data_IF_927420553567
#
_entry.id   IF_927420553567
#
_cell.length_a   1.000
_cell.length_b   1.000
_cell.length_c   1.000
_cell.angle_alpha   90.00
_cell.angle_beta   90.00
_cell.angle_gamma   90.00
#
_symmetry.space_group_name_H-M   'P 1'
#
loop_
_entity.id
_entity.type
_entity.pdbx_description
1 polymer ?
#
# COMPACT_ATOMS: atom_id res chain seq x y z
N UNK A 1 12.82 43.91 27.85
CA UNK A 1 12.64 43.14 28.88
C UNK A 1 11.29 42.20 28.44
N UNK A 2 9.89 43.14 28.90
CA UNK A 2 8.58 42.62 28.67
C UNK A 2 8.45 42.02 26.97
N UNK A 3 8.86 42.60 25.65
CA UNK A 3 8.73 42.64 24.88
C UNK A 3 8.95 40.44 24.06
N UNK A 4 10.09 40.30 24.52
CA UNK A 4 11.12 38.96 24.58
C UNK A 4 9.90 38.37 25.24
N UNK A 5 9.77 38.01 26.13
CA UNK A 5 8.94 37.39 27.41
C UNK A 5 7.37 37.46 26.87
N UNK A 6 6.85 38.09 26.53
CA UNK A 6 5.66 37.99 25.64
C UNK A 6 5.85 37.11 24.54
N UNK A 7 6.76 37.77 23.82
CA UNK A 7 7.14 36.57 22.17
C UNK A 7 7.29 35.22 22.27
N UNK A 8 8.36 34.84 24.16
CA UNK A 8 8.09 33.76 24.33
C UNK A 8 7.17 32.48 24.74
N UNK A 9 6.06 33.36 25.21
CA UNK A 9 4.96 33.07 25.70
C UNK A 9 3.52 32.57 24.47
N UNK A 10 3.83 33.41 23.62
CA UNK A 10 3.51 33.51 22.24
C UNK A 10 3.51 32.53 21.49
N UNK A 11 5.11 32.27 21.37
CA UNK A 11 5.66 31.14 20.46
C UNK A 11 5.02 29.88 21.40
N UNK A 12 5.21 29.79 22.61
CA UNK A 12 4.78 28.64 23.23
C UNK A 12 3.38 28.19 23.20
N UNK A 13 2.66 29.35 23.59
CA UNK A 13 0.96 28.99 22.75
C UNK A 13 0.51 28.29 21.91
N UNK A 14 1.05 28.96 20.72
CA UNK A 14 1.41 28.61 19.19
C UNK A 14 2.09 26.98 19.45
N UNK A 15 2.74 26.74 20.13
CA UNK A 15 3.37 25.15 20.35
C UNK A 15 2.35 24.19 20.69
N UNK A 16 1.70 24.98 22.15
CA UNK A 16 1.31 24.39 22.95
C UNK A 16 -0.44 23.72 21.82
N UNK A 17 -0.85 24.82 21.16
CA UNK A 17 -2.44 24.81 20.32
C UNK A 17 -2.24 23.91 19.19
N UNK A 18 -0.92 23.24 18.97
CA UNK A 18 -0.54 22.26 17.74
C UNK A 18 -1.12 21.10 18.46
N UNK A 19 -1.48 20.54 19.52
CA UNK A 19 -2.13 19.33 20.05
C UNK A 19 -3.54 19.43 19.89
N UNK A 20 -3.96 18.70 18.57
CA UNK A 20 -5.28 18.87 18.82
C UNK A 20 -5.64 17.65 19.24
N UNK A 21 -7.06 17.61 19.52
CA UNK A 21 -7.75 16.92 20.85
C UNK A 21 -7.59 15.77 19.91
N UNK A 22 -8.02 15.14 18.39
CA UNK A 22 -7.59 14.42 17.81
C UNK A 22 -6.54 13.48 18.15
N UNK A 23 -5.24 14.38 17.97
CA UNK A 23 -3.85 13.84 18.38
C UNK A 23 -3.69 13.57 19.88
N UNK A 24 -4.13 13.93 20.66
CA UNK A 24 -4.22 13.40 21.97
C UNK A 24 -5.00 12.25 22.14
N UNK A 25 -5.87 12.02 21.41
CA UNK A 25 -7.04 11.04 21.71
C UNK A 25 -5.79 9.45 20.47
N UNK A 26 -5.40 10.03 19.44
CA UNK A 26 -4.33 8.97 18.64
C UNK A 26 -3.12 8.34 20.12
N UNK A 27 -2.71 9.52 20.93
CA UNK A 27 -1.62 8.50 21.31
C UNK A 27 -2.46 7.92 22.74
N UNK A 28 -3.46 8.92 23.34
CA UNK A 28 -4.52 7.79 24.32
C UNK A 28 -4.05 5.96 23.60
N UNK A 29 -4.81 6.15 22.52
CA UNK A 29 -4.21 4.82 21.84
C UNK A 29 -3.15 3.98 21.89
N UNK A 30 -2.29 4.54 21.61
CA UNK A 30 -0.81 4.46 21.05
C UNK A 30 -0.21 3.52 22.45
N UNK A 31 -0.59 4.53 23.52
CA UNK A 31 -0.31 4.53 24.81
C UNK A 31 -0.55 2.70 25.86
N UNK A 32 -1.63 2.57 25.04
CA UNK A 32 -2.17 1.06 25.71
C UNK A 32 -1.46 -0.01 25.33
N UNK A 33 -0.64 -0.19 24.62
CA UNK A 33 0.28 -1.55 24.77
C UNK A 33 -0.16 -2.72 24.50
N UNK A 34 0.09 -3.37 25.47
CA UNK A 34 -0.33 -4.70 24.98
C UNK A 34 -2.21 -4.70 25.12
N UNK A 35 -2.52 -3.84 25.97
CA UNK A 35 -3.86 -3.52 26.52
C UNK A 35 -4.79 -3.15 25.15
N UNK A 36 -4.10 -3.50 24.09
CA UNK A 36 -5.02 -3.18 22.57
C UNK A 36 -6.01 -4.12 21.84
N UNK A 37 -5.93 -5.09 22.89
CA UNK A 37 -6.63 -6.47 22.64
C UNK A 37 -6.33 -7.60 21.53
N UNK A 38 -7.33 -8.21 21.29
CA UNK A 38 -7.03 -9.77 20.40
C UNK A 38 -7.59 -9.77 18.80
N UNK A 39 -6.77 -10.12 17.84
CA UNK A 39 -7.01 -10.05 16.56
C UNK A 39 -7.51 -11.81 16.19
N UNK A 40 -8.08 -12.26 15.57
CA UNK A 40 -8.58 -13.63 15.43
C UNK A 40 -8.20 -13.19 13.98
N UNK A 41 -6.99 -13.59 13.26
CA UNK A 41 -6.49 -13.80 11.81
C UNK A 41 -6.68 -14.78 10.70
N UNK A 42 -7.44 -14.95 10.04
CA UNK A 42 -8.01 -15.73 9.28
C UNK A 42 -7.09 -15.46 8.24
N UNK A 43 -6.04 -16.34 7.78
CA UNK A 43 -5.50 -16.09 6.36
C UNK A 43 -5.91 -16.33 4.99
N UNK A 44 -5.51 -15.94 4.14
CA UNK A 44 -6.28 -15.91 2.66
C UNK A 44 -6.08 -17.89 2.41
N UNK A 45 -7.29 -18.34 1.68
CA UNK A 45 -7.13 -20.02 1.08
C UNK A 45 -6.08 -19.83 -0.14
N UNK A 46 -5.98 -19.06 -0.62
CA UNK A 46 -4.99 -19.24 -1.62
C UNK A 46 -4.43 -17.65 -2.08
N UNK A 47 -3.65 -17.48 -3.26
CA UNK A 47 -3.03 -16.19 -3.65
C UNK A 47 -3.77 -16.89 -5.37
N UNK A 48 -4.57 -15.99 -5.82
CA UNK A 48 -5.16 -15.90 -6.94
C UNK A 48 -3.77 -15.15 -7.77
N UNK A 49 -3.05 -15.88 -8.88
CA UNK A 49 -2.49 -15.26 -10.11
C UNK A 49 -3.08 -14.93 -11.30
N UNK A 50 -3.17 -13.78 -11.65
CA UNK A 50 -3.34 -13.09 -12.90
C UNK A 50 -2.74 -12.87 -13.71
N UNK A 51 -2.64 -13.05 -15.16
CA UNK A 51 -1.94 -12.50 -16.31
C UNK A 51 -2.98 -11.74 -16.97
N UNK A 52 -2.51 -10.55 -17.04
CA UNK A 52 -3.79 -9.30 -17.88
C UNK A 52 -2.80 -9.11 -19.00
N UNK A 53 -1.36 -9.49 -19.49
CA UNK A 53 -0.60 -8.64 -20.23
C UNK A 53 -1.70 -9.29 -21.69
N UNK A 54 -1.92 -8.59 -22.81
CA UNK A 54 -2.25 -8.85 -23.66
C UNK A 54 -1.40 -9.20 -24.67
N UNK A 55 -1.39 -10.15 -25.51
CA UNK A 55 -0.88 -10.96 -26.55
C UNK A 55 -1.45 -9.92 -27.81
N UNK A 56 -1.11 -8.72 -28.14
CA UNK A 56 -1.56 -8.51 -29.02
C UNK A 56 -0.32 -8.75 -30.37
N UNK A 57 -0.84 -9.52 -30.56
CA UNK A 57 -0.14 -10.02 -32.64
C UNK A 57 -0.89 -8.79 -33.21
N UNK A 58 -0.09 -8.34 -33.39
CA UNK A 58 -0.37 -7.30 -34.66
C UNK A 58 -0.17 -8.14 -36.05
N UNK A 59 -0.57 -8.73 -37.04
CA UNK A 59 -0.63 -9.00 -38.05
C UNK A 59 -0.54 -8.34 -39.17
N UNK A 60 -0.76 -7.27 -38.88
CA UNK A 60 -1.19 -6.11 -40.12
C UNK A 60 0.13 -5.62 -40.46
N UNK A 61 1.68 -5.67 -39.61
CA UNK A 61 2.56 -4.51 -39.85
C UNK A 61 4.01 -5.47 -40.39
N UNK A 62 3.74 -6.53 -40.96
CA UNK A 62 5.30 -7.71 -41.72
C UNK A 62 6.35 -7.14 -42.48
N UNK A 63 5.93 -5.73 -42.73
CA UNK A 63 7.03 -5.10 -43.99
C UNK A 63 7.27 -3.50 -43.04
N UNK A 64 8.79 -3.41 -42.71
CA UNK A 64 9.48 -2.54 -42.58
C UNK A 64 9.79 -1.53 -40.75
N UNK A 65 10.12 -2.96 -39.68
CA UNK A 65 10.90 -2.43 -38.79
C UNK A 65 11.82 -3.35 -38.46
N UNK A 66 12.85 -3.96 -39.60
CA UNK A 66 14.24 -4.55 -39.09
C UNK A 66 14.92 -3.52 -38.45
N UNK A 67 14.70 -2.82 -37.81
CA UNK A 67 15.83 -1.97 -36.73
C UNK A 67 15.11 -1.40 -35.14
N UNK A 68 14.02 -1.50 -34.38
CA UNK A 68 13.80 -1.93 -33.43
C UNK A 68 14.42 -2.93 -32.43
N UNK A 69 15.03 -2.81 -31.70
CA UNK A 69 15.12 -3.91 -30.08
C UNK A 69 14.45 -4.26 -29.61
N UNK A 70 13.82 -5.13 -30.49
CA UNK A 70 12.90 -6.29 -29.86
C UNK A 70 13.30 -7.08 -28.99
N UNK A 71 14.29 -7.22 -28.72
CA UNK A 71 15.12 -8.24 -27.68
C UNK A 71 14.51 -8.48 -26.79
N UNK A 72 13.67 -6.94 -25.83
CA UNK A 72 12.70 -7.18 -25.06
C UNK A 72 11.23 -7.99 -24.93
N UNK A 73 10.85 -7.92 -25.90
CA UNK A 73 9.51 -8.17 -26.16
C UNK A 73 9.12 -9.72 -25.94
N UNK A 74 10.07 -10.43 -25.04
CA UNK A 74 9.20 -11.84 -24.33
C UNK A 74 9.81 -11.93 -23.12
N UNK A 75 9.14 -10.86 -22.55
CA UNK A 75 8.83 -10.78 -21.14
C UNK A 75 8.35 -12.60 -20.64
N UNK A 76 9.59 -13.33 -20.41
CA UNK A 76 9.13 -14.52 -19.40
C UNK A 76 8.00 -14.04 -18.35
N UNK A 77 7.25 -14.53 -18.07
CA UNK A 77 6.34 -14.27 -16.88
C UNK A 77 6.94 -14.38 -15.35
N UNK A 78 6.86 -13.38 -14.78
CA UNK A 78 7.64 -13.46 -13.92
C UNK A 78 6.86 -14.41 -12.90
N UNK A 79 5.30 -14.13 -12.69
CA UNK A 79 4.46 -15.14 -12.07
C UNK A 79 4.83 -16.48 -12.67
N UNK A 80 5.52 -16.95 -13.66
CA UNK A 80 5.56 -18.92 -14.13
C UNK A 80 6.66 -18.86 -12.98
N UNK A 81 7.70 -18.41 -12.46
CA UNK A 81 8.47 -18.83 -11.85
C UNK A 81 8.50 -18.73 -10.06
N UNK A 82 7.07 -17.88 -10.20
CA UNK A 82 6.65 -17.42 -8.63
C UNK A 82 6.18 -18.52 -7.67
N UNK A 83 6.42 -18.41 -6.36
CA UNK A 83 5.88 -19.36 -5.65
C UNK A 83 5.04 -18.47 -4.17
N UNK A 84 3.17 -18.72 -4.32
CA UNK A 84 2.34 -18.54 -4.04
C UNK A 84 2.92 -18.82 -2.24
N UNK A 85 2.76 -19.75 -1.96
CA UNK A 85 3.48 -20.59 -0.86
C UNK A 85 4.12 -19.30 0.14
N UNK A 86 5.29 -19.39 -0.90
CA UNK A 86 6.34 -18.30 -0.32
C UNK A 86 6.26 -17.18 0.51
N UNK A 87 5.28 -16.61 -0.79
CA UNK A 87 4.64 -14.84 -0.84
C UNK A 87 3.96 -14.60 0.17
N UNK A 88 2.64 -15.74 0.34
CA UNK A 88 2.01 -15.53 1.30
C UNK A 88 2.65 -15.81 2.55
N UNK A 89 3.36 -16.59 3.00
CA UNK A 89 4.14 -16.95 4.25
C UNK A 89 4.86 -15.78 4.61
N UNK A 90 5.46 -15.05 3.53
CA UNK A 90 6.56 -13.49 3.51
C UNK A 90 5.14 -12.28 3.95
N UNK A 91 4.07 -12.10 3.65
CA UNK A 91 3.08 -11.29 3.97
C UNK A 91 2.34 -11.30 4.48
N UNK A 92 1.90 -12.87 5.17
CA UNK A 92 1.22 -13.13 6.40
C UNK A 92 2.51 -12.66 7.60
N UNK A 93 3.55 -13.72 7.29
CA UNK A 93 4.75 -13.21 8.74
C UNK A 93 4.65 -11.72 9.15
N UNK A 94 5.15 -10.67 8.22
CA UNK A 94 5.44 -9.89 8.33
C UNK A 94 3.94 -8.54 8.63
N UNK A 95 2.93 -9.02 8.03
CA UNK A 95 1.44 -8.80 8.84
C UNK A 95 1.80 -8.91 10.58
N UNK A 96 1.54 -10.01 10.52
CA UNK A 96 1.58 -10.67 11.85
C UNK A 96 2.43 -9.82 12.87
N UNK A 97 3.65 -10.13 12.41
CA UNK A 97 4.72 -9.15 13.31
C UNK A 97 4.60 -7.93 13.79
N UNK A 98 4.01 -6.88 12.57
CA UNK A 98 3.83 -5.90 12.70
C UNK A 98 2.42 -5.14 13.76
N UNK A 99 1.68 -6.28 13.60
CA UNK A 99 0.00 -6.15 14.68
C UNK A 99 0.71 -6.69 16.16
N UNK A 100 1.74 -7.32 15.94
CA UNK A 100 2.54 -7.81 17.27
C UNK A 100 2.86 -7.05 18.17
N UNK A 101 3.90 -5.96 16.74
CA UNK A 101 4.76 -4.53 16.99
C UNK A 101 3.76 -3.97 18.03
N UNK A 102 2.39 -3.43 17.04
CA UNK A 102 1.68 -2.69 17.70
C UNK A 102 0.92 -3.41 19.06
N UNK A 103 1.44 -4.42 19.72
CA UNK A 103 0.72 -4.77 20.83
C UNK A 103 -0.28 -5.56 20.98
N UNK A 104 -0.82 -5.74 20.03
CA UNK A 104 -2.02 -6.99 20.11
C UNK A 104 -1.70 -8.20 20.02
N UNK A 105 -2.60 -8.95 20.71
CA UNK A 105 -2.73 -11.14 20.34
C UNK A 105 -3.04 -11.38 19.53
N UNK A 106 -2.70 -11.42 18.32
CA UNK A 106 -3.06 -11.79 17.72
C UNK A 106 -3.21 -13.51 17.38
N UNK A 107 -4.22 -14.11 17.01
CA UNK A 107 -4.68 -15.53 17.01
C UNK A 107 -4.57 -16.21 15.26
N UNK A 108 -4.59 -17.20 15.51
CA UNK A 108 -4.89 -18.04 14.10
C UNK A 108 -5.94 -18.57 14.31
N UNK A 109 -6.60 -19.15 13.33
CA UNK A 109 -7.71 -20.28 13.47
C UNK A 109 -7.45 -21.58 14.44
N UNK A 110 -6.44 -22.12 14.53
CA UNK A 110 -6.23 -23.00 15.50
C UNK A 110 -6.37 -22.84 17.24
N UNK A 111 -6.33 -21.37 16.96
CA UNK A 111 -6.61 -20.74 18.39
C UNK A 111 -7.77 -20.15 18.96
N UNK A 112 -9.11 -20.68 18.18
CA UNK A 112 -10.07 -20.24 17.99
C UNK A 112 -10.78 -20.09 19.53
N UNK A 113 -10.50 -21.31 20.93
CA UNK A 113 -10.29 -21.45 22.07
C UNK A 113 -10.16 -19.86 22.50
N UNK A 114 -9.00 -20.12 22.83
CA UNK A 114 -7.83 -18.55 23.49
C UNK A 114 -8.52 -17.54 23.19
N UNK A 115 -9.55 -17.35 21.53
CA UNK A 115 -9.80 -16.11 20.58
C UNK A 115 -11.36 -15.78 21.63
N UNK A 116 -12.48 -16.93 21.97
CA UNK A 116 -13.39 -16.96 22.49
C UNK A 116 -13.33 -16.22 24.04
N UNK A 117 -12.21 -16.84 24.37
CA UNK A 117 -12.00 -16.23 26.12
C UNK A 117 -11.47 -15.03 26.09
N UNK A 118 -10.82 -14.63 24.91
CA UNK A 118 -10.03 -13.45 25.19
C UNK A 118 -10.89 -12.14 25.68
N UNK A 119 -9.57 -10.91 26.46
CA UNK A 119 -10.44 -9.66 26.85
C UNK A 119 -10.64 -9.07 26.12
N UNK A 120 -11.70 -8.12 26.12
CA UNK A 120 -11.78 -7.12 25.18
C UNK A 120 -11.24 -5.85 25.21
N UNK A 121 -10.78 -5.05 23.74
CA UNK A 121 -11.66 -5.39 22.85
C UNK A 121 -10.72 -6.94 22.04
N UNK A 122 -12.03 -7.59 20.84
CA UNK A 122 -11.69 -8.80 20.43
C UNK A 122 -12.11 -8.38 18.61
N UNK A 123 -11.45 -8.79 18.06
CA UNK A 123 -11.61 -8.67 16.62
C UNK A 123 -11.61 -9.87 15.66
N UNK A 124 -12.29 -9.96 14.68
CA UNK A 124 -11.80 -10.97 13.70
C UNK A 124 -11.66 -10.18 12.22
N UNK A 125 -10.50 -10.58 11.57
CA UNK A 125 -9.77 -9.78 10.74
C UNK A 125 -9.46 -11.23 9.67
N UNK A 126 -10.25 -10.85 8.43
CA UNK A 126 -10.24 -12.30 7.16
C UNK A 126 -9.91 -11.91 5.73
N UNK A 127 -8.96 -12.39 5.48
CA UNK A 127 -8.24 -12.65 3.84
C UNK A 127 -9.62 -12.77 3.00
N UNK A 128 -10.47 -12.33 2.52
CA UNK A 128 -11.87 -12.73 1.58
C UNK A 128 -11.03 -13.32 0.40
N UNK A 129 -10.25 -12.24 -0.23
CA UNK A 129 -9.61 -12.40 -1.35
C UNK A 129 -8.12 -11.79 -1.33
N UNK A 130 -7.52 -12.38 -2.36
CA UNK A 130 -6.34 -11.86 -2.30
C UNK A 130 -5.40 -12.11 -3.59
N UNK A 131 -5.21 -11.53 -4.28
CA UNK A 131 -4.75 -11.67 -5.57
C UNK A 131 -3.44 -10.79 -6.50
N UNK A 132 -2.45 -11.92 -7.12
CA UNK A 132 -1.41 -11.09 -7.65
C UNK A 132 -1.37 -10.99 -9.08
N UNK A 133 -1.44 -9.77 -9.58
CA UNK A 133 -1.73 -9.46 -11.04
C UNK A 133 -0.66 -9.39 -11.80
N UNK A 134 -0.14 -9.83 -12.92
CA UNK A 134 0.85 -9.09 -13.55
C UNK A 134 0.02 -8.68 -15.09
N UNK A 135 0.63 -7.30 -15.22
CA UNK A 135 -0.16 -6.12 -16.64
C UNK A 135 1.33 -5.40 -17.08
N UNK A 136 0.61 -4.87 -18.06
CA UNK A 136 1.64 -3.65 -18.77
C UNK A 136 1.66 -2.64 -18.01
N UNK A 137 2.50 -1.73 -18.16
CA UNK A 137 2.15 -0.20 -17.92
C UNK A 137 2.67 0.11 -19.23
N UNK A 138 1.90 1.23 -19.75
CA UNK A 138 2.60 2.13 -20.89
C UNK A 138 3.51 2.98 -20.71
N UNK A 139 4.42 3.40 -20.73
CA UNK A 139 5.36 4.76 -20.90
C UNK A 139 5.26 5.25 -22.19
N UNK A 140 4.53 6.47 -22.52
CA UNK A 140 4.28 6.97 -23.30
C UNK A 140 4.88 8.21 -23.74
N UNK A 141 6.18 8.75 -24.66
CA UNK A 141 6.75 10.07 -24.58
C UNK A 141 6.13 10.79 -26.30
N UNK A 142 5.36 11.79 -26.40
CA UNK A 142 4.64 12.30 -27.19
C UNK A 142 5.18 13.81 -26.86
N UNK A 143 6.37 13.99 -27.50
CA UNK A 143 7.20 15.43 -27.57
C UNK A 143 7.35 15.56 -29.19
N UNK A 144 7.52 17.34 -29.57
CA UNK A 144 7.73 17.79 -30.61
C UNK A 144 9.71 18.12 -30.38
N UNK A 145 10.52 17.91 -31.13
CA UNK A 145 12.04 18.06 -30.95
C UNK A 145 12.21 18.78 -32.97
N UNK A 146 12.70 20.26 -32.49
CA UNK A 146 13.19 20.12 -34.23
C UNK A 146 12.10 20.18 -35.45
N UNK A 147 10.76 20.28 -35.13
CA UNK A 147 9.55 20.40 -36.31
C UNK A 147 8.99 18.87 -36.27
N UNK A 148 9.93 17.66 -35.87
CA UNK A 148 9.57 16.25 -35.90
C UNK A 148 9.20 16.30 -34.67
N UNK A 149 7.51 15.23 -34.97
CA UNK A 149 7.19 14.85 -33.84
C UNK A 149 7.34 13.50 -33.27
N UNK A 150 8.08 12.87 -32.13
CA UNK A 150 8.29 11.98 -31.56
C UNK A 150 7.25 11.06 -30.53
N UNK A 151 6.94 10.03 -30.90
CA UNK A 151 5.79 9.45 -30.19
C UNK A 151 7.31 8.02 -29.48
N UNK A 152 6.91 7.56 -28.75
CA UNK A 152 7.47 6.64 -28.41
C UNK A 152 6.58 5.70 -27.41
N UNK A 153 6.54 4.39 -27.20
CA UNK A 153 5.83 3.28 -26.28
C UNK A 153 6.59 2.84 -25.82
N UNK A 154 6.94 2.32 -24.41
CA UNK A 154 7.33 1.43 -24.26
C UNK A 154 6.82 0.75 -22.87
N UNK A 155 6.36 -0.86 -23.30
CA UNK A 155 5.37 -1.59 -22.19
C UNK A 155 6.38 -2.08 -21.12
N UNK A 156 6.05 -1.30 -19.73
CA UNK A 156 6.80 -1.63 -18.38
C UNK A 156 6.04 -2.64 -17.91
N UNK A 157 6.63 -3.65 -17.25
CA UNK A 157 6.40 -5.04 -16.46
C UNK A 157 5.47 -4.31 -15.30
N UNK A 158 4.66 -4.75 -14.98
CA UNK A 158 3.70 -4.65 -13.74
C UNK A 158 3.38 -5.46 -12.55
N UNK A 159 3.56 -5.39 -11.38
CA UNK A 159 3.01 -6.45 -10.75
C UNK A 159 2.14 -5.78 -9.86
N UNK A 160 0.67 -6.18 -9.44
CA UNK A 160 -0.06 -5.63 -8.95
C UNK A 160 -0.55 -6.79 -8.01
N UNK A 161 -0.21 -6.45 -6.66
CA UNK A 161 -1.32 -6.92 -5.28
C UNK A 161 -2.44 -6.48 -4.98
N UNK A 162 -3.87 -6.94 -4.87
CA UNK A 162 -5.15 -6.68 -4.35
C UNK A 162 -5.29 -7.58 -3.23
N UNK A 163 -5.74 -6.89 -2.24
CA UNK A 163 -6.55 -7.50 -1.50
C UNK A 163 -7.86 -7.23 -0.84
N UNK A 164 -9.15 -7.72 -0.75
CA UNK A 164 -10.14 -7.58 0.17
C UNK A 164 -10.02 -8.19 0.86
N UNK A 165 -10.60 -7.44 2.32
CA UNK A 165 -10.61 -7.94 3.79
C UNK A 165 -12.01 -7.74 4.21
N UNK A 166 -12.53 -9.23 5.13
CA UNK A 166 -14.02 -8.90 5.78
C UNK A 166 -13.20 -8.21 7.60
N UNK A 167 -13.80 -7.09 8.10
CA UNK A 167 -13.55 -6.96 9.27
C UNK A 167 -14.90 -6.72 10.58
N UNK A 168 -14.84 -7.67 11.44
CA UNK A 168 -16.00 -7.57 12.48
C UNK A 168 -15.25 -7.49 13.75
N UNK A 169 -16.35 -6.94 14.63
CA UNK A 169 -15.60 -6.84 15.89
C UNK A 169 -16.59 -7.79 16.69
N UNK A 170 -16.13 -8.63 17.56
CA UNK A 170 -16.91 -9.71 18.57
C UNK A 170 -17.64 -9.09 19.38
N UNK A 171 -17.30 -8.04 19.51
CA UNK A 171 -17.80 -7.11 20.89
C UNK A 171 -18.98 -6.02 20.34
N UNK A 172 -19.46 -6.14 18.76
CA UNK A 172 -20.21 -4.98 18.50
C UNK A 172 -20.95 -5.63 17.13
N UNK A 173 -22.33 -5.62 16.67
CA UNK A 173 -22.63 -6.05 15.15
C UNK A 173 -22.10 -5.19 13.92
N UNK A 174 -21.08 -4.26 14.21
CA UNK A 174 -20.15 -3.56 13.38
C UNK A 174 -19.90 -4.69 12.22
N UNK A 175 -19.62 -5.45 10.93
CA UNK A 175 -19.23 -5.53 10.50
C UNK A 175 -18.27 -4.51 8.84
N UNK A 176 -17.19 -4.69 8.37
CA UNK A 176 -16.58 -3.91 7.34
C UNK A 176 -16.00 -4.61 6.13
N UNK A 177 -16.26 -4.14 5.33
CA UNK A 177 -15.35 -4.48 3.89
C UNK A 177 -14.30 -3.94 3.88
N UNK A 178 -12.28 -4.25 3.45
CA UNK A 178 -11.88 -3.21 3.44
C UNK A 178 -11.32 -3.52 2.04
N UNK A 179 -10.83 -2.77 0.85
CA UNK A 179 -10.14 -3.14 -0.18
C UNK A 179 -8.55 -2.29 -0.10
N UNK A 180 -7.50 -2.79 -0.49
CA UNK A 180 -5.82 -2.14 -0.44
C UNK A 180 -5.59 -2.76 -1.55
N UNK A 181 -5.00 -1.79 -2.57
CA UNK A 181 -4.10 -2.66 -3.72
C UNK A 181 -2.43 -1.60 -3.71
N UNK A 182 -1.40 -2.40 -3.73
CA UNK A 182 -0.16 -1.34 -4.62
C UNK A 182 0.59 -2.24 -5.69
N UNK A 183 1.14 -1.67 -6.42
CA UNK A 183 2.01 -2.22 -7.41
C UNK A 183 2.99 -1.80 -7.26
N UNK A 184 4.52 -2.58 -8.08
CA UNK A 184 5.42 -2.25 -8.14
C UNK A 184 5.59 -2.79 -9.73
N UNK A 185 6.62 -2.03 -10.71
CA UNK A 185 6.88 -1.30 -11.99
C UNK A 185 8.38 -1.75 -12.26
N UNK A 186 8.98 -1.88 -13.54
CA UNK A 186 9.89 -1.86 -13.95
C UNK A 186 10.88 -0.57 -14.23
N UNK A 187 11.63 -0.29 -13.30
CA UNK A 187 11.88 0.67 -12.80
C UNK A 187 12.67 1.52 -14.40
N UNK A 188 11.80 2.78 -14.82
CA UNK A 188 12.42 3.22 -16.11
C UNK A 188 13.08 4.48 -16.06
N UNK A 189 13.81 5.01 -16.76
CA UNK A 189 14.62 6.26 -16.64
C UNK A 189 15.16 6.40 -18.37
N UNK A 190 14.54 7.40 -18.62
CA UNK A 190 15.29 7.82 -20.50
C UNK A 190 14.56 9.15 -21.06
N UNK A 191 15.32 10.13 -21.78
CA UNK A 191 15.88 10.89 -21.63
C UNK A 191 15.94 11.11 -23.39
N UNK A 192 14.96 12.30 -23.94
CA UNK A 192 15.53 12.66 -25.69
C UNK A 192 16.77 13.74 -25.04
N UNK A 193 17.62 12.92 -26.06
CA UNK A 193 18.98 13.69 -26.32
C UNK A 193 19.30 13.87 -27.93
N UNK A 194 19.82 15.91 -28.07
CA UNK A 194 19.97 15.56 -29.47
C UNK A 194 21.39 15.16 -30.01
N UNK A 195 21.07 14.30 -30.88
CA UNK A 195 22.59 14.00 -31.48
C UNK A 195 23.60 15.22 -32.17
N UNK A 196 24.19 15.51 -31.77
CA UNK A 196 25.00 16.78 -32.57
C UNK A 196 25.84 16.27 -33.87
N UNK A 197 25.89 14.90 -33.85
CA UNK A 197 26.58 14.40 -35.09
C UNK A 197 25.46 13.84 -36.20
N UNK A 198 24.12 13.71 -35.79
CA UNK A 198 22.98 13.56 -37.09
C UNK A 198 21.79 14.94 -36.89
N UNK A 199 21.70 15.62 -36.23
CA UNK A 199 20.81 16.46 -35.91
C UNK A 199 19.32 16.32 -35.56
N UNK A 200 19.24 15.06 -35.60
CA UNK A 200 18.14 14.21 -35.31
C UNK A 200 18.24 13.59 -33.11
N UNK A 201 16.87 13.69 -33.01
CA UNK A 201 16.51 13.37 -31.87
C UNK A 201 16.70 12.22 -31.43
N UNK A 202 17.53 11.10 -30.46
CA UNK A 202 17.76 10.09 -30.04
C UNK A 202 17.24 9.76 -29.04
N UNK A 203 16.48 8.60 -28.62
CA UNK A 203 15.90 8.64 -27.27
C UNK A 203 16.96 7.23 -26.66
N UNK A 204 17.13 7.72 -25.07
CA UNK A 204 18.61 7.08 -24.78
C UNK A 204 17.60 6.82 -23.17
N UNK A 205 17.36 5.70 -22.83
CA UNK A 205 17.04 4.71 -21.67
C UNK A 205 17.66 4.29 -20.96
N UNK A 206 17.41 3.35 -19.64
CA UNK A 206 17.83 2.56 -18.90
C UNK A 206 16.61 2.15 -18.08
N UNK A 207 16.59 0.86 -18.37
CA UNK A 207 15.56 -0.20 -17.68
C UNK A 207 16.28 -1.51 -16.56
N UNK A 208 15.93 -1.38 -15.58
CA UNK A 208 16.23 -2.52 -14.22
C UNK A 208 14.44 -2.76 -14.51
N UNK A 209 14.59 -3.91 -14.65
CA UNK A 209 13.33 -4.93 -14.86
C UNK A 209 12.60 -5.57 -13.29
N UNK A 210 11.56 -6.19 -12.91
CA UNK A 210 11.29 -6.69 -12.15
C UNK A 210 11.59 -8.05 -12.08
N UNK A 211 12.18 -8.36 -10.94
CA UNK A 211 12.60 -9.68 -10.68
C UNK A 211 11.64 -10.21 -9.87
N UNK A 212 12.17 -11.88 -9.30
CA UNK A 212 11.40 -12.45 -8.06
C UNK A 212 11.47 -12.03 -7.40
N UNK A 213 13.34 -11.63 -6.63
CA UNK A 213 12.86 -11.01 -5.37
C UNK A 213 12.22 -9.45 -5.25
N UNK A 214 12.07 -8.60 -6.06
CA UNK A 214 11.39 -7.16 -6.21
C UNK A 214 9.53 -7.57 -5.61
N UNK A 215 9.03 -8.52 -6.31
CA UNK A 215 8.17 -9.46 -6.07
C UNK A 215 7.87 -9.73 -4.59
N UNK A 216 8.92 -11.00 -4.31
CA UNK A 216 8.85 -11.13 -2.71
C UNK A 216 9.63 -10.20 -1.71
N UNK A 217 9.96 -8.74 -2.23
CA UNK A 217 9.71 -7.83 -0.80
C UNK A 217 8.66 -6.91 -1.13
N UNK A 218 8.03 -6.98 -2.25
CA UNK A 218 7.13 -6.42 -1.90
C UNK A 218 5.86 -7.17 -0.79
N UNK A 219 5.93 -8.42 -1.22
CA UNK A 219 5.29 -8.94 0.06
C UNK A 219 5.20 -8.80 1.50
N UNK A 220 6.84 -8.53 1.87
CA UNK A 220 6.97 -8.21 3.28
C UNK A 220 6.65 -6.70 3.45
N UNK A 221 6.96 -5.81 2.83
CA UNK A 221 6.44 -4.50 3.02
C UNK A 221 4.60 -4.54 2.74
N UNK A 222 4.14 -4.93 1.86
CA UNK A 222 2.67 -4.57 2.18
C UNK A 222 2.29 -5.53 3.40
N UNK A 223 2.66 -6.57 4.16
CA UNK A 223 1.94 -6.92 5.09
C UNK A 223 2.31 -6.02 6.40
N UNK A 224 3.81 -5.36 5.91
CA UNK A 224 3.68 -4.11 7.14
C UNK A 224 2.83 -3.08 6.61
N UNK A 225 2.36 -2.35 5.56
CA UNK A 225 2.05 -1.45 5.18
C UNK A 225 0.41 -1.89 5.94
N UNK A 226 -0.22 -2.70 5.25
CA UNK A 226 -1.22 -3.23 5.53
C UNK A 226 -1.44 -3.52 7.08
N UNK A 227 -0.75 -3.97 7.80
CA UNK A 227 -0.62 -3.95 9.14
C UNK A 227 -0.77 -2.47 10.04
N UNK A 228 -0.05 -1.60 9.73
CA UNK A 228 -0.43 -0.28 9.90
C UNK A 228 -1.69 0.07 9.13
N UNK A 229 -2.29 0.11 8.40
CA UNK A 229 -3.42 0.25 7.72
C UNK A 229 -4.39 0.15 9.12
N UNK A 230 -4.50 -1.43 9.66
CA UNK A 230 -5.40 -1.81 10.34
C UNK A 230 -5.34 -0.80 11.47
N UNK A 231 -4.30 -0.83 12.24
CA UNK A 231 -3.58 0.23 13.13
C UNK A 231 -4.51 1.38 13.39
N UNK A 232 -3.94 2.06 12.33
CA UNK A 232 -4.33 3.60 12.15
C UNK A 232 -5.73 3.10 11.97
N UNK A 233 -6.66 2.88 11.64
CA UNK A 233 -8.54 2.28 10.93
C UNK A 233 -8.83 2.19 12.65
N UNK A 234 -7.98 1.15 13.71
CA UNK A 234 -8.62 0.94 14.99
C UNK A 234 -8.36 2.38 16.14
N UNK A 235 -7.24 2.83 16.02
CA UNK A 235 -6.73 4.10 16.17
C UNK A 235 -7.65 5.34 15.87
N UNK A 236 -8.76 5.54 14.53
CA UNK A 236 -9.29 6.22 14.47
C UNK A 236 -10.66 6.00 14.79
N UNK A 237 -11.18 4.57 14.62
CA UNK A 237 -11.92 5.04 15.33
C UNK A 237 -12.27 4.71 16.68
N UNK A 238 -11.57 4.44 17.81
CA UNK A 238 -11.06 4.89 18.86
C UNK A 238 -11.69 6.66 19.32
N UNK A 239 -10.38 7.29 18.33
CA UNK A 239 -10.53 8.79 18.41
C UNK A 239 -11.98 9.00 18.24
N UNK A 240 -12.71 8.37 17.05
CA UNK A 240 -13.78 9.04 16.94
C UNK A 240 -15.14 8.95 17.77
N UNK A 241 -14.78 7.85 18.34
CA UNK A 241 -15.75 7.29 19.95
C UNK A 241 -15.62 8.48 21.11
N UNK A 242 -14.41 9.32 21.11
CA UNK A 242 -14.17 10.48 22.06
C UNK A 242 -14.74 11.47 21.41
N UNK A 243 -15.59 11.67 20.61
CA UNK A 243 -16.08 13.27 19.63
C UNK A 243 -17.46 12.87 19.89
N UNK A 244 -18.34 13.88 19.77
CA UNK A 244 -20.21 13.76 19.77
C UNK A 244 -20.38 13.37 18.62
N UNK A 245 -21.21 13.05 17.98
CA UNK A 245 -21.74 12.69 16.60
C UNK A 245 -21.70 13.55 15.81
N UNK A 246 -22.40 15.25 16.10
CA UNK A 246 -22.13 16.43 15.48
C UNK A 246 -21.21 16.91 15.09
N UNK A 247 -20.14 16.74 15.82
CA UNK A 247 -19.03 17.59 15.25
C UNK A 247 -17.33 16.09 15.25
N UNK A 248 -17.87 15.28 14.01
CA UNK A 248 -16.55 14.49 14.23
C UNK A 248 -14.91 14.88 13.96
N UNK A 249 -14.48 14.15 14.09
CA UNK A 249 -13.14 14.21 13.83
C UNK A 249 -12.38 14.83 12.34
N UNK A 250 -12.09 15.66 12.33
CA UNK A 250 -11.75 16.55 11.02
C UNK A 250 -10.09 15.90 10.19
N UNK A 251 -9.57 14.82 10.79
CA UNK A 251 -7.79 14.69 10.30
C UNK A 251 -8.19 12.90 10.91
N UNK A 252 -7.50 12.06 9.84
CA UNK A 252 -6.93 11.10 10.04
C UNK A 252 -6.16 10.82 10.67
N UNK A 253 -5.73 9.70 11.20
CA UNK A 253 -4.37 9.79 11.93
C UNK A 253 -3.43 8.14 11.52
N UNK A 254 -2.07 8.69 10.62
CA UNK A 254 -1.22 7.52 10.92
C UNK A 254 -0.51 7.36 11.73
N UNK A 255 -0.04 6.18 12.56
CA UNK A 255 1.28 6.11 13.32
C UNK A 255 2.75 5.32 12.52
N UNK A 256 3.31 6.05 12.11
CA UNK A 256 4.20 5.58 11.66
C UNK A 256 5.44 4.88 13.03
N UNK A 257 5.81 3.69 12.45
CA UNK A 257 5.84 2.63 13.63
C UNK A 257 7.33 3.12 13.45
N UNK A 258 8.04 2.99 12.78
CA UNK A 258 9.66 3.02 13.07
C UNK A 258 10.33 4.45 12.89
N UNK A 259 9.91 5.75 12.80
CA UNK A 259 10.08 7.01 13.35
C UNK A 259 9.17 7.16 14.66
N UNK A 260 8.15 6.15 14.97
CA UNK A 260 6.94 6.65 16.27
C UNK A 260 6.41 7.61 15.96
N UNK A 261 5.90 7.94 14.61
CA UNK A 261 5.54 9.62 15.00
C UNK A 261 3.98 9.31 14.11
N UNK A 262 3.40 9.91 14.92
CA UNK A 262 1.92 10.34 14.78
C UNK A 262 1.75 11.61 13.64
N UNK A 263 1.18 11.17 12.69
CA UNK A 263 0.81 12.73 11.74
C UNK A 263 -0.88 12.31 10.81
N UNK A 264 -1.18 13.45 10.33
CA UNK A 264 -2.14 13.09 9.39
C UNK A 264 -1.77 12.48 8.26
N UNK A 265 -2.71 11.78 7.90
CA UNK A 265 -2.36 10.99 6.28
C UNK A 265 -3.31 10.35 5.26
N UNK A 266 -3.36 10.57 4.14
CA UNK A 266 -4.22 10.25 3.32
C UNK A 266 -4.08 8.84 3.04
N UNK A 267 -3.57 7.77 3.00
CA UNK A 267 -3.38 6.82 2.20
C UNK A 267 -3.92 5.47 3.39
N UNK A 268 -4.79 4.63 3.12
CA UNK A 268 -5.59 4.10 4.01
C UNK A 268 -6.48 2.88 3.21
N UNK A 269 -6.79 1.84 3.98
CA UNK A 269 -8.02 0.85 3.37
C UNK A 269 -9.39 1.94 2.75
N UNK A 270 -9.55 1.20 1.91
CA UNK A 270 -10.86 1.91 1.30
C UNK A 270 -11.88 1.07 1.73
N UNK A 271 -12.84 1.85 2.11
CA UNK A 271 -14.09 0.81 3.05
C UNK A 271 -14.99 1.02 1.97
N UNK A 272 -15.42 -0.18 1.63
CA UNK A 272 -16.67 -0.70 0.64
C UNK A 272 -18.02 -0.66 1.43
N UNK A 273 -18.40 0.27 0.70
CA UNK A 273 -19.97 0.30 1.48
C UNK A 273 -20.83 -1.20 0.60
N UNK A 274 -20.77 -1.64 1.41
CA UNK A 274 -22.83 -2.77 0.89
C UNK A 274 -23.57 -1.84 1.11
N UNK A 275 -24.04 -1.92 -0.33
CA UNK A 275 -25.25 -0.98 -0.34
C UNK A 275 -26.31 -1.82 0.36
N UNK A 276 -27.45 -1.45 1.37
CA UNK A 276 -27.72 -1.90 1.63
C UNK A 276 -29.26 -2.15 0.58
#
# INVERSE_FOLDING_TARGET
MKIRFVFLVLVSAILFSACSYERLAAMEYMKKGKERGSILLVPPYALDLINKKLVLFDTAGFNQLENQDSGAFYSKLILEKFSDSVFLEMYLNSFIAQLQGFGYKVLLPDELYDFQTANKPAYIFRFAQTELAEESSPFIIDEKILDQAIYKKIDLNLVRFSNWFEFESRDSLWKKIFYAEDAIEDRFSGELVLDQSLANPVFVYQMDSLSIQNVNQMAQLLGVKYAEFLNDYLMNVFIKQKFPSYSPPKLYFHFDSELKMLSPYQDRFVELNLSK
#
